data_IF_922617076425
#
_entry.id   IF_922617076425
#
_cell.length_a   1.000
_cell.length_b   1.000
_cell.length_c   1.000
_cell.angle_alpha   90.00
_cell.angle_beta   90.00
_cell.angle_gamma   90.00
#
_symmetry.space_group_name_H-M   'P 1'
#
loop_
_entity.id
_entity.type
_entity.pdbx_description
1 polymer ?
#
# COMPACT_ATOMS: atom_id res chain seq x y z
N UNK A 1 28.15 40.49 -44.16
CA UNK A 1 27.85 39.12 -44.49
C UNK A 1 28.50 37.71 -43.70
N UNK A 2 29.61 37.64 -43.17
CA UNK A 2 30.40 37.24 -42.43
C UNK A 2 30.03 37.47 -40.79
N UNK A 3 29.77 38.42 -40.24
CA UNK A 3 29.91 39.11 -38.94
C UNK A 3 28.32 38.04 -38.59
N UNK A 4 27.45 38.09 -39.11
CA UNK A 4 25.90 37.52 -39.24
C UNK A 4 26.09 35.75 -38.67
N UNK A 5 26.95 35.38 -39.20
CA UNK A 5 27.35 33.72 -39.11
C UNK A 5 27.63 33.39 -37.93
N UNK A 6 28.55 33.98 -37.48
CA UNK A 6 29.67 34.02 -35.95
C UNK A 6 28.40 34.16 -35.19
N UNK A 7 27.42 35.30 -35.12
CA UNK A 7 26.49 35.76 -33.68
C UNK A 7 25.55 34.62 -33.76
N UNK A 8 25.35 33.37 -34.90
CA UNK A 8 24.35 32.35 -34.90
C UNK A 8 25.14 31.49 -34.56
N UNK A 9 25.98 30.51 -35.20
CA UNK A 9 27.11 29.59 -34.49
C UNK A 9 27.45 30.03 -33.14
N UNK A 10 28.21 31.12 -32.71
CA UNK A 10 27.98 31.42 -30.70
C UNK A 10 26.41 31.14 -30.37
N UNK A 11 24.95 31.64 -30.97
CA UNK A 11 23.95 31.23 -30.05
C UNK A 11 23.45 30.00 -29.78
N UNK A 12 23.92 28.90 -31.16
CA UNK A 12 24.08 27.89 -31.19
C UNK A 12 25.08 27.04 -30.06
N UNK A 13 25.92 27.88 -30.10
CA UNK A 13 26.95 26.85 -29.12
C UNK A 13 26.54 26.88 -27.74
N UNK A 14 26.19 28.22 -27.26
CA UNK A 14 25.99 28.68 -26.19
C UNK A 14 24.32 27.68 -25.81
N UNK A 15 23.76 26.90 -26.33
CA UNK A 15 22.22 26.69 -25.96
C UNK A 15 22.95 25.17 -25.95
N UNK A 16 23.64 24.41 -27.12
CA UNK A 16 24.54 23.27 -26.57
C UNK A 16 24.97 23.17 -25.45
N UNK A 17 25.69 24.07 -25.13
CA UNK A 17 26.18 24.11 -23.63
C UNK A 17 25.58 23.97 -22.62
N UNK A 18 24.29 24.89 -22.43
CA UNK A 18 23.21 25.32 -21.38
C UNK A 18 22.58 23.92 -21.45
N UNK A 19 22.26 23.14 -22.70
CA UNK A 19 21.84 21.85 -22.28
C UNK A 19 22.52 20.60 -21.68
N UNK A 20 23.51 20.65 -21.97
CA UNK A 20 24.61 19.94 -21.59
C UNK A 20 25.03 19.94 -20.03
N UNK A 21 24.66 20.93 -20.01
CA UNK A 21 24.68 21.25 -18.35
C UNK A 21 23.30 20.89 -17.61
N UNK A 22 22.06 21.16 -18.35
CA UNK A 22 21.12 20.86 -17.11
C UNK A 22 21.02 19.27 -17.45
N UNK A 23 21.20 18.80 -15.86
CA UNK A 23 20.83 17.36 -15.03
C UNK A 23 19.53 16.49 -15.72
N UNK A 24 19.76 15.32 -16.41
CA UNK A 24 18.86 14.74 -16.80
C UNK A 24 17.53 14.88 -15.96
N UNK A 25 16.37 14.76 -16.33
CA UNK A 25 15.43 14.80 -15.67
C UNK A 25 15.16 13.05 -15.13
N UNK A 26 15.44 12.04 -15.77
CA UNK A 26 15.61 10.83 -15.21
C UNK A 26 16.40 10.63 -13.55
N UNK A 27 17.31 11.64 -13.43
CA UNK A 27 17.97 11.89 -12.29
C UNK A 27 17.24 12.37 -10.82
N UNK A 28 16.18 13.21 -11.14
CA UNK A 28 15.26 13.51 -10.31
C UNK A 28 14.20 13.17 -9.60
N UNK A 29 14.20 12.13 -10.30
CA UNK A 29 12.79 11.10 -9.74
C UNK A 29 13.52 9.62 -9.37
N UNK A 30 14.57 9.63 -9.00
CA UNK A 30 15.31 8.06 -8.60
C UNK A 30 14.81 8.03 -6.86
N UNK A 31 13.57 8.25 -6.42
CA UNK A 31 12.91 7.70 -5.36
C UNK A 31 13.86 6.88 -5.15
N UNK A 32 14.73 6.32 -3.96
CA UNK A 32 15.03 5.22 -3.33
C UNK A 32 14.07 4.57 -2.93
N UNK A 33 13.43 3.09 -3.11
CA UNK A 33 12.32 2.87 -2.28
C UNK A 33 12.83 3.24 -0.61
N UNK A 34 12.63 3.58 0.17
CA UNK A 34 12.63 3.39 1.45
C UNK A 34 12.39 1.49 2.18
N UNK A 35 13.01 0.86 1.63
CA UNK A 35 13.17 -0.85 1.81
C UNK A 35 12.91 -1.02 3.80
N UNK A 36 11.74 -1.19 3.81
CA UNK A 36 11.64 -1.83 5.14
C UNK A 36 11.58 -3.29 5.28
N UNK A 37 12.07 -4.49 6.17
CA UNK A 37 11.43 -5.47 6.60
C UNK A 37 10.87 -5.50 7.83
N UNK A 38 10.17 -6.44 7.71
CA UNK A 38 8.99 -6.20 9.18
C UNK A 38 9.31 -7.71 9.56
N UNK A 39 9.78 -8.60 10.76
CA UNK A 39 9.65 -9.79 11.25
C UNK A 39 8.44 -9.60 11.86
N UNK A 40 7.98 -10.60 11.71
CA UNK A 40 6.36 -10.83 12.31
C UNK A 40 6.75 -12.06 13.20
N UNK A 41 6.52 -11.56 14.56
CA UNK A 41 6.78 -12.50 15.72
C UNK A 41 5.48 -12.90 16.26
N UNK A 42 4.86 -14.38 16.27
CA UNK A 42 3.52 -14.71 16.59
C UNK A 42 3.66 -14.38 18.11
N UNK A 43 2.11 -13.89 18.05
CA UNK A 43 1.65 -13.36 19.88
C UNK A 43 2.69 -14.08 21.01
N UNK A 44 2.23 -15.64 20.68
CA UNK A 44 2.65 -16.38 21.84
C UNK A 44 3.68 -17.40 21.80
N UNK A 45 4.83 -16.51 21.09
CA UNK A 45 6.06 -16.67 21.16
C UNK A 45 6.98 -16.13 21.74
N UNK A 46 7.63 -16.44 22.73
CA UNK A 46 8.76 -16.37 23.66
C UNK A 46 9.62 -14.95 23.24
N UNK A 47 9.19 -14.64 21.94
CA UNK A 47 10.01 -13.18 21.76
C UNK A 47 8.95 -12.14 21.41
N UNK A 48 7.42 -12.64 22.13
CA UNK A 48 6.86 -11.48 21.76
C UNK A 48 7.00 -10.70 23.02
N UNK A 49 6.46 -9.65 23.23
CA UNK A 49 6.20 -8.68 24.56
C UNK A 49 4.71 -8.70 25.22
N UNK A 50 4.12 -9.61 24.09
CA UNK A 50 3.18 -10.01 25.22
C UNK A 50 2.97 -11.54 25.61
N UNK A 51 3.97 -12.17 25.43
CA UNK A 51 4.38 -13.88 25.62
C UNK A 51 4.00 -13.71 27.42
N UNK A 52 3.19 -14.58 28.03
CA UNK A 52 2.70 -15.33 28.97
C UNK A 52 3.23 -16.02 29.19
N UNK A 53 4.71 -16.51 29.94
CA UNK A 53 5.37 -18.03 30.83
C UNK A 53 4.39 -18.99 31.72
N UNK A 54 3.15 -18.16 32.26
CA UNK A 54 2.80 -19.45 32.87
C UNK A 54 1.81 -19.96 32.16
N UNK A 55 1.22 -20.12 31.18
CA UNK A 55 0.39 -20.48 30.39
C UNK A 55 0.81 -21.63 30.00
N UNK A 56 0.13 -23.15 29.92
CA UNK A 56 0.31 -24.36 29.02
C UNK A 56 -0.06 -24.17 27.83
N UNK A 57 0.68 -25.25 27.12
CA UNK A 57 0.18 -24.96 25.41
C UNK A 57 -1.52 -25.13 25.38
N UNK A 58 -2.30 -25.82 26.16
CA UNK A 58 -3.70 -26.07 26.29
C UNK A 58 -3.94 -25.02 26.20
N UNK A 59 -4.07 -24.15 27.21
CA UNK A 59 -4.38 -22.71 28.05
C UNK A 59 -4.65 -21.86 26.68
N UNK A 60 -3.30 -21.90 25.70
CA UNK A 60 -3.13 -21.13 24.86
C UNK A 60 -3.54 -21.24 23.52
N UNK A 61 -4.16 -23.09 23.11
CA UNK A 61 -4.99 -23.07 22.66
C UNK A 61 -6.26 -22.47 22.67
N UNK A 62 -6.82 -22.64 23.99
CA UNK A 62 -8.52 -22.78 24.60
C UNK A 62 -9.08 -20.93 24.35
N UNK A 63 -7.48 -20.33 24.35
CA UNK A 63 -7.82 -18.29 24.87
C UNK A 63 -7.97 -17.97 23.62
N UNK A 64 -6.82 -18.74 22.54
CA UNK A 64 -6.82 -18.73 21.43
C UNK A 64 -8.10 -18.69 20.47
N UNK A 65 -8.85 -19.79 20.68
CA UNK A 65 -10.53 -20.58 19.93
C UNK A 65 -11.32 -19.51 20.81
N UNK A 66 -11.19 -18.73 22.06
CA UNK A 66 -12.00 -18.38 22.71
C UNK A 66 -12.08 -16.63 22.24
N UNK A 67 -11.05 -15.99 21.81
CA UNK A 67 -10.59 -14.59 20.94
C UNK A 67 -11.28 -14.88 19.80
N UNK A 68 -10.98 -15.82 19.01
CA UNK A 68 -11.67 -15.96 17.90
C UNK A 68 -13.36 -16.05 17.81
N UNK A 69 -13.56 -17.11 18.71
CA UNK A 69 -15.52 -17.06 18.98
C UNK A 69 -15.44 -15.72 19.20
N UNK A 70 -15.29 -14.87 20.21
CA UNK A 70 -15.44 -13.68 20.67
C UNK A 70 -15.29 -12.55 19.31
N UNK A 71 -14.30 -12.71 18.41
CA UNK A 71 -14.43 -12.33 17.14
C UNK A 71 -15.39 -12.09 15.90
N UNK A 72 -15.38 -13.18 16.10
CA UNK A 72 -16.67 -13.81 15.18
C UNK A 72 -18.17 -13.58 15.45
N UNK A 73 -17.93 -13.89 17.05
CA UNK A 73 -19.23 -13.00 17.65
C UNK A 73 -19.57 -11.25 17.16
N UNK A 74 -18.44 -10.55 17.58
CA UNK A 74 -18.54 -9.68 17.59
C UNK A 74 -18.75 -8.69 16.35
N UNK A 75 -17.91 -9.53 15.07
CA UNK A 75 -18.72 -9.22 13.56
C UNK A 75 -19.52 -9.52 13.70
N UNK A 76 -20.46 -10.78 13.97
CA UNK A 76 -21.82 -11.38 13.46
C UNK A 76 -22.63 -10.19 14.48
N UNK A 77 -22.49 -10.27 15.37
CA UNK A 77 -23.50 -8.72 16.00
C UNK A 77 -23.62 -7.52 15.70
N UNK A 78 -22.48 -6.78 14.78
CA UNK A 78 -22.39 -5.53 14.24
C UNK A 78 -23.37 -5.85 12.35
N UNK A 79 -23.44 -7.24 12.15
CA UNK A 79 -24.50 -7.64 11.05
C UNK A 79 -25.77 -8.37 11.33
N UNK A 80 -26.06 -8.46 12.37
CA UNK A 80 -27.15 -9.43 12.65
C UNK A 80 -28.70 -9.14 12.41
N UNK A 81 -28.72 -7.34 12.28
CA UNK A 81 -29.67 -6.92 11.72
C UNK A 81 -29.88 -7.00 10.16
N UNK A 82 -28.62 -7.12 9.32
CA UNK A 82 -28.84 -6.78 8.03
C UNK A 82 -29.10 -8.28 7.65
N UNK A 83 -30.46 -8.13 7.14
CA UNK A 83 -31.30 -9.14 6.24
C UNK A 83 -30.78 -8.82 4.64
N UNK A 84 -30.39 -7.03 4.35
CA UNK A 84 -30.30 -6.94 3.38
C UNK A 84 -28.68 -7.82 2.49
N UNK A 85 -28.83 -8.45 1.63
CA UNK A 85 -27.48 -9.06 0.38
C UNK A 85 -26.43 -7.87 0.69
N UNK A 86 -25.48 -7.81 1.12
CA UNK A 86 -24.06 -7.09 1.28
C UNK A 86 -23.52 -7.38 -0.92
N UNK A 87 -23.81 -6.41 -0.69
CA UNK A 87 -23.74 -5.47 -2.32
C UNK A 87 -22.10 -4.51 -2.12
N UNK A 88 -21.51 -4.35 -3.10
CA UNK A 88 -20.64 -3.19 -3.62
C UNK A 88 -20.79 -2.57 -4.95
N UNK A 89 -21.24 -1.94 -5.46
CA UNK A 89 -21.10 -0.93 -6.85
C UNK A 89 -19.54 -1.03 -7.51
N UNK A 90 -19.80 -1.77 -8.75
CA UNK A 90 -18.58 -2.28 -9.01
C UNK A 90 -18.31 -1.18 -10.41
N UNK A 91 -17.13 -0.51 -10.82
CA UNK A 91 -16.80 0.12 -11.75
C UNK A 91 -16.40 -0.76 -12.73
N UNK A 92 -16.37 -0.28 -13.97
CA UNK A 92 -15.87 -0.89 -15.17
C UNK A 92 -14.63 -0.09 -15.58
N UNK A 93 -13.28 -0.66 -15.50
CA UNK A 93 -12.27 0.08 -15.53
C UNK A 93 -11.61 -0.71 -17.34
N UNK A 94 -10.70 -0.42 -17.50
CA UNK A 94 -10.02 -0.58 -19.31
C UNK A 94 -10.39 -1.96 -19.90
N UNK A 95 -9.77 -2.87 -18.51
CA UNK A 95 -9.50 -4.63 -18.70
C UNK A 95 -9.88 -4.95 -17.06
N UNK A 96 -10.39 -4.51 -16.48
CA UNK A 96 -10.74 -4.71 -14.76
C UNK A 96 -11.34 -4.23 -14.12
N UNK A 97 -12.42 -4.88 -13.34
CA UNK A 97 -13.39 -4.22 -12.63
C UNK A 97 -13.11 -3.81 -11.12
N UNK A 98 -13.56 -2.65 -10.61
CA UNK A 98 -12.95 -1.75 -9.91
C UNK A 98 -14.25 -1.86 -8.56
N UNK A 99 -13.87 -2.13 -7.46
CA UNK A 99 -14.43 -2.26 -6.63
C UNK A 99 -14.35 -1.17 -5.08
N UNK A 100 -14.86 -0.76 -4.33
CA UNK A 100 -14.74 0.38 -3.43
C UNK A 100 -14.03 -0.47 -1.65
N UNK A 101 -13.47 -0.70 -1.42
CA UNK A 101 -13.15 -0.71 0.06
C UNK A 101 -12.63 -0.11 1.01
N UNK A 102 -13.62 0.17 2.16
CA UNK A 102 -12.90 0.89 3.43
C UNK A 102 -12.04 0.13 4.31
N UNK A 103 -11.02 0.26 4.30
CA UNK A 103 -10.15 -0.23 5.49
C UNK A 103 -9.69 0.46 6.63
N UNK A 104 -8.98 0.10 7.35
CA UNK A 104 -8.45 0.59 8.55
C UNK A 104 -9.00 1.34 10.03
N UNK A 105 -8.58 1.41 10.66
CA UNK A 105 -8.83 2.46 11.93
C UNK A 105 -8.31 3.77 12.18
N UNK A 106 -8.86 4.85 12.09
CA UNK A 106 -10.08 5.10 11.41
C UNK A 106 -10.26 4.97 9.73
N UNK A 107 -10.82 4.35 9.48
CA UNK A 107 -11.14 4.01 8.00
C UNK A 107 -10.75 5.03 6.64
N UNK A 108 -10.18 4.25 5.51
CA UNK A 108 -9.79 5.09 4.71
C UNK A 108 -10.33 4.35 3.05
N UNK A 109 -10.53 4.85 2.60
CA UNK A 109 -11.34 3.98 1.11
C UNK A 109 -10.45 3.99 0.09
N UNK A 110 -10.46 2.58 -0.15
CA UNK A 110 -9.35 2.39 -1.23
C UNK A 110 -10.02 1.64 -2.99
N UNK A 111 -9.69 1.74 -3.65
CA UNK A 111 -9.76 1.21 -4.99
C UNK A 111 -9.18 -0.42 -5.25
N UNK A 112 -9.92 -1.34 -5.30
CA UNK A 112 -9.59 -2.73 -5.33
C UNK A 112 -9.94 -3.48 -6.91
N UNK A 113 -8.88 -4.46 -7.12
CA UNK A 113 -9.05 -5.09 -8.54
C UNK A 113 -10.18 -6.28 -8.07
N UNK A 114 -11.26 -6.65 -8.82
CA UNK A 114 -12.37 -8.07 -8.62
C UNK A 114 -11.23 -8.95 -9.03
N UNK A 115 -10.67 -9.82 -8.11
CA UNK A 115 -10.19 -10.97 -8.91
C UNK A 115 -11.40 -12.37 -8.86
N UNK A 116 -11.56 -12.89 -10.24
CA UNK A 116 -12.39 -14.16 -10.15
C UNK A 116 -11.71 -15.41 -10.35
N UNK A 117 -10.29 -15.42 -10.60
CA UNK A 117 -9.45 -16.49 -11.13
C UNK A 117 -9.48 -17.69 -9.77
#
# INVERSE_FOLDING_TARGET
MAAFFSSIAFRLLLQLVLLAVLPNPASIFAFRPLHFSIDLIHRNSSLSPLYDPPFTLAQRAEQAALHSMLCSHCIASRFGNTTSMISSPVMPGPSEFLMKLSLGTPSSLYWAIIDTG
#
